data_IF_942256964130
#
_entry.id   IF_942256964130
#
_cell.length_a   1.000
_cell.length_b   1.000
_cell.length_c   1.000
_cell.angle_alpha   90.00
_cell.angle_beta   90.00
_cell.angle_gamma   90.00
#
_symmetry.space_group_name_H-M   'P 1'
#
loop_
_entity.id
_entity.type
_entity.pdbx_description
1 polymer ?
#
# COMPACT_ATOMS: atom_id res chain seq x y z
N UNK A 1 -14.46 -1.23 -11.61
CA UNK A 1 -14.54 -1.28 -10.32
C UNK A 1 -14.00 -3.09 -10.19
N UNK A 2 -12.63 -2.82 -9.91
CA UNK A 2 -11.95 -3.95 -9.37
C UNK A 2 -12.36 -4.21 -7.96
N UNK A 3 -12.52 -5.74 -7.74
CA UNK A 3 -12.74 -6.25 -6.71
C UNK A 3 -11.35 -6.87 -5.90
N UNK A 4 -10.86 -5.39 -5.41
CA UNK A 4 -9.93 -5.68 -4.13
C UNK A 4 -9.56 -6.49 -2.81
N UNK A 5 -9.48 -7.80 -2.81
CA UNK A 5 -9.53 -8.34 -1.87
C UNK A 5 -9.03 -8.07 -0.65
N UNK A 6 -9.34 -8.09 0.79
CA UNK A 6 -8.37 -7.40 1.60
C UNK A 6 -6.98 -8.47 2.16
N UNK A 7 -6.44 -7.25 2.51
CA UNK A 7 -4.75 -8.06 3.04
C UNK A 7 -4.99 -9.00 4.42
N UNK A 8 -4.15 -9.90 3.95
CA UNK A 8 -4.21 -10.90 5.17
C UNK A 8 -3.11 -10.79 6.23
N UNK A 9 -2.66 -9.82 5.82
CA UNK A 9 -1.50 -9.60 7.24
C UNK A 9 -2.42 -8.95 8.34
N UNK A 10 -1.66 -8.73 9.31
CA UNK A 10 -2.14 -8.04 10.81
C UNK A 10 -2.29 -6.64 10.55
N UNK A 11 -3.52 -6.27 11.48
CA UNK A 11 -3.63 -4.66 10.96
C UNK A 11 -2.56 -4.02 11.34
N UNK A 12 -1.72 -4.41 12.75
CA UNK A 12 -1.00 -3.57 12.99
C UNK A 12 0.46 -3.42 11.79
N UNK A 13 0.74 -4.54 11.03
CA UNK A 13 1.56 -4.55 9.94
C UNK A 13 1.21 -4.03 8.79
N UNK A 14 -0.26 -4.03 8.26
CA UNK A 14 -0.97 -2.67 7.59
C UNK A 14 -0.38 -1.41 7.53
N UNK A 15 -0.74 -1.19 9.23
CA UNK A 15 -0.89 0.13 9.51
C UNK A 15 0.76 0.72 9.23
N UNK A 16 1.49 -0.25 9.74
CA UNK A 16 2.74 0.34 9.32
C UNK A 16 3.60 0.34 8.05
N UNK A 17 2.69 -0.44 7.03
CA UNK A 17 3.52 -0.98 5.80
C UNK A 17 2.75 0.60 4.70
N UNK A 18 1.31 1.24 5.60
CA UNK A 18 0.51 2.39 5.21
C UNK A 18 1.80 3.45 5.67
N UNK A 19 2.09 3.49 6.65
CA UNK A 19 2.87 4.87 7.43
C UNK A 19 4.19 4.83 6.74
N UNK A 20 4.76 4.18 6.49
CA UNK A 20 5.98 3.51 5.46
C UNK A 20 5.58 4.20 4.25
N UNK A 21 4.70 3.63 3.35
CA UNK A 21 4.29 4.39 2.20
C UNK A 21 4.05 5.70 2.27
N UNK A 22 3.26 6.40 3.19
CA UNK A 22 3.03 7.79 2.86
C UNK A 22 4.51 8.47 3.00
N UNK A 23 5.84 7.54 4.30
CA UNK A 23 7.02 8.82 4.22
C UNK A 23 7.78 8.31 2.97
N UNK A 24 7.77 8.17 1.84
CA UNK A 24 8.36 7.52 0.87
C UNK A 24 9.25 6.18 1.01
N UNK A 25 8.99 5.32 1.84
CA UNK A 25 10.26 4.62 1.90
C UNK A 25 9.95 3.79 1.27
N UNK A 26 11.45 2.82 0.60
CA UNK A 26 11.81 1.54 -0.46
C UNK A 26 10.91 0.95 0.06
N UNK A 27 9.80 -0.46 -0.56
CA UNK A 27 9.47 -1.48 -0.21
C UNK A 27 10.18 -2.68 0.59
N UNK A 28 12.04 -2.31 0.14
CA UNK A 28 12.95 -2.97 0.85
C UNK A 28 13.43 -2.86 2.41
N UNK A 29 13.25 -1.45 2.68
CA UNK A 29 13.24 -0.86 4.16
C UNK A 29 11.86 -1.37 5.22
N UNK A 30 10.80 -1.08 3.99
CA UNK A 30 9.42 -1.51 4.87
C UNK A 30 9.34 -2.85 5.13
N UNK A 31 9.51 -3.46 4.24
CA UNK A 31 9.33 -5.03 4.26
C UNK A 31 10.97 -5.31 6.08
N UNK A 32 11.90 -5.14 6.13
CA UNK A 32 12.82 -5.20 6.77
C UNK A 32 12.23 -4.46 8.18
N UNK A 33 11.44 -2.87 8.63
CA UNK A 33 11.23 -2.94 9.74
C UNK A 33 10.02 -3.69 9.83
N UNK A 34 9.35 -3.85 8.82
CA UNK A 34 7.86 -4.37 9.53
C UNK A 34 8.11 -5.90 9.65
N UNK A 35 8.94 -6.43 9.49
CA UNK A 35 9.45 -7.63 9.77
C UNK A 35 8.21 -8.64 8.37
N UNK A 36 8.12 -8.21 7.30
CA UNK A 36 7.16 -9.30 6.19
C UNK A 36 8.81 -9.48 5.08
N UNK A 37 7.88 -10.04 3.91
CA UNK A 37 8.98 -10.72 3.21
C UNK A 37 8.77 -9.88 2.35
N UNK A 38 9.85 -9.15 1.21
CA UNK A 38 10.14 -8.45 0.97
C UNK A 38 9.34 -8.49 -0.70
N UNK A 39 8.96 -9.28 -1.26
CA UNK A 39 7.68 -9.44 -2.21
C UNK A 39 6.83 -9.39 -1.26
N UNK A 40 6.05 -9.47 -0.38
CA UNK A 40 4.84 -9.07 0.47
C UNK A 40 4.86 -7.22 0.55
N UNK A 41 6.13 -6.66 0.93
CA UNK A 41 6.12 -5.34 1.01
C UNK A 41 6.16 -4.54 -0.48
N UNK A 42 6.25 -5.11 -1.21
CA UNK A 42 6.45 -4.77 -3.02
C UNK A 42 5.07 -4.50 -3.55
N UNK A 43 4.38 -5.76 -3.26
CA UNK A 43 3.41 -6.13 -3.58
C UNK A 43 1.99 -4.92 -2.95
N UNK A 44 2.24 -4.96 -1.55
CA UNK A 44 1.51 -3.97 -1.22
C UNK A 44 1.27 -3.00 -1.31
N UNK A 45 2.48 -2.45 -1.48
CA UNK A 45 2.90 -0.71 -1.92
C UNK A 45 2.26 -0.56 -3.12
N UNK A 46 2.58 -2.20 -4.13
CA UNK A 46 1.78 -1.71 -5.46
C UNK A 46 0.08 -1.67 -5.22
N UNK A 47 -0.70 -2.67 -4.54
CA UNK A 47 -1.91 -2.53 -4.65
C UNK A 47 -2.10 -1.35 -3.91
N UNK A 48 -1.37 -1.11 -3.18
CA UNK A 48 -1.49 0.55 -1.94
C UNK A 48 -1.63 1.79 -3.32
N UNK A 49 -0.84 1.99 -4.41
CA UNK A 49 -1.13 2.82 -5.36
C UNK A 49 -2.08 2.63 -6.28
N UNK A 50 -2.64 1.12 -6.72
CA UNK A 50 -3.91 1.07 -7.52
C UNK A 50 -4.85 1.17 -6.46
N UNK A 51 -5.13 1.06 -4.83
CA UNK A 51 -6.64 1.49 -4.48
C UNK A 51 -6.82 3.21 -4.63
N UNK A 52 -5.80 3.94 -4.36
CA UNK A 52 -5.33 5.28 -4.72
C UNK A 52 -5.54 5.90 -5.80
N UNK A 53 -5.46 5.42 -6.74
CA UNK A 53 -5.48 5.54 -8.82
C UNK A 53 -7.19 5.53 -8.64
N UNK A 54 -7.60 4.16 -8.04
CA UNK A 54 -9.07 3.94 -8.38
C UNK A 54 -9.62 5.11 -7.25
N UNK A 55 -9.91 5.25 -6.43
CA UNK A 55 -10.66 6.20 -5.62
C UNK A 55 -10.14 7.59 -6.14
N UNK A 56 -8.87 7.67 -6.67
CA UNK A 56 -8.63 9.17 -7.53
C UNK A 56 -9.70 9.29 -8.90
N UNK A 57 -10.12 9.03 -8.90
CA UNK A 57 -10.77 8.81 -10.37
C UNK A 57 -12.07 10.08 -10.07
N UNK A 58 -11.82 10.21 -8.79
CA UNK A 58 -13.22 11.31 -8.79
C UNK A 58 -12.44 12.83 -8.91
N UNK A 59 -10.83 13.10 -9.06
CA UNK A 59 -10.19 14.35 -8.89
C UNK A 59 -10.12 15.23 -10.25
N UNK A 60 -11.15 14.39 -11.16
CA UNK A 60 -11.29 14.88 -12.79
C UNK A 60 -12.44 16.43 -12.15
N UNK A 61 -12.60 16.19 -11.70
CA UNK A 61 -13.78 17.69 -11.28
C UNK A 61 -12.80 19.09 -10.61
N UNK A 62 -11.73 18.98 -10.50
CA UNK A 62 -10.73 20.46 -10.28
C UNK A 62 -10.02 20.62 -11.69
N UNK A 63 -10.09 20.53 -12.58
CA UNK A 63 -8.82 20.70 -13.91
C UNK A 63 -10.41 21.76 -14.71
#
# INVERSE_FOLDING_TARGET
>A
MVLIRKSRLSSYKQDKLIELFIAGSTARTASELVSVNKTTASYYFHRLRLLIYENSEHLEMFT
#
